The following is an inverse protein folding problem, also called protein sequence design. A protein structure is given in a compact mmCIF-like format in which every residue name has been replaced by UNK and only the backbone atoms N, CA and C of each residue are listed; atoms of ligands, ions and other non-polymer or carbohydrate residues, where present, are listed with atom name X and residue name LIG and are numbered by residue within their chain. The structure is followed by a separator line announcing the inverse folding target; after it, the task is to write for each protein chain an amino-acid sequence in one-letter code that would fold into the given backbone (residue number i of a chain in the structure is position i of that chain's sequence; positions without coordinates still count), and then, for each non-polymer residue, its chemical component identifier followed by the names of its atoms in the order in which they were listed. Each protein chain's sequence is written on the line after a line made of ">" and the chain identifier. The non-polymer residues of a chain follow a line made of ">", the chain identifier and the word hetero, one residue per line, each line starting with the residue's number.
data_IF_652065010147
#
_entry.id   IF_652065010147
#
_cell.length_a   1.000
_cell.length_b   1.000
_cell.length_c   1.000
_cell.angle_alpha   90.00
_cell.angle_beta   90.00
_cell.angle_gamma   90.00
#
_symmetry.space_group_name_H-M   'P 1'
#
loop_
_entity.id
_entity.type
_entity.pdbx_description
1 polymer ?
#
# COMPACT_ATOMS: atom_id res chain seq x y z
N UNK A 1 -28.41 14.05 6.33
CA UNK A 1 -27.82 14.26 6.10
C UNK A 1 -27.41 14.22 4.39
N UNK A 2 -26.52 15.43 4.18
CA UNK A 2 -26.47 16.06 2.74
C UNK A 2 -26.38 15.26 1.49
N UNK A 3 -27.01 15.38 0.74
CA UNK A 3 -26.31 14.60 -1.05
C UNK A 3 -25.06 14.38 -0.96
N UNK A 4 -24.31 15.51 -0.94
CA UNK A 4 -22.93 16.05 -0.93
C UNK A 4 -22.03 14.80 -0.40
N UNK A 5 -22.25 14.72 1.05
CA UNK A 5 -21.48 13.73 1.86
C UNK A 5 -21.62 12.17 1.46
N UNK A 6 -22.89 12.10 1.20
CA UNK A 6 -23.46 10.44 0.77
C UNK A 6 -22.58 10.53 -0.46
N UNK A 7 -22.20 11.21 -0.94
CA UNK A 7 -21.30 11.03 -2.76
C UNK A 7 -19.96 11.32 -2.61
N UNK A 8 -19.46 11.89 -1.71
CA UNK A 8 -17.80 11.33 -1.16
C UNK A 8 -17.88 10.24 -0.42
N UNK A 9 -18.20 10.02 0.35
CA UNK A 9 -18.83 8.37 1.36
C UNK A 9 -18.51 7.23 0.24
N UNK A 10 -19.36 7.52 -0.87
CA UNK A 10 -19.41 6.17 -1.87
C UNK A 10 -18.17 6.45 -2.75
N UNK A 11 -18.00 7.37 -2.69
CA UNK A 11 -16.70 7.47 -3.83
C UNK A 11 -15.29 7.10 -3.05
N UNK A 12 -15.60 7.35 -2.16
CA UNK A 12 -13.97 6.94 -1.18
C UNK A 12 -14.42 5.32 -0.42
N UNK A 13 -15.24 4.82 -0.41
CA UNK A 13 -15.79 3.21 -0.07
C UNK A 13 -15.53 2.55 -1.87
N UNK A 14 -15.79 3.47 -2.93
CA UNK A 14 -15.34 2.61 -4.21
C UNK A 14 -13.82 2.51 -4.08
N UNK A 15 -12.88 3.90 -4.41
CA UNK A 15 -11.42 3.41 -4.23
C UNK A 15 -10.85 2.60 -3.42
N UNK A 16 -11.56 2.69 -2.21
CA UNK A 16 -10.60 1.65 -1.14
C UNK A 16 -11.18 0.27 -1.82
N UNK A 17 -12.30 -0.15 -2.12
CA UNK A 17 -12.71 -1.48 -3.18
C UNK A 17 -11.96 -1.95 -4.20
N UNK A 18 -11.98 -0.66 -4.72
CA UNK A 18 -10.87 -0.90 -6.56
C UNK A 18 -9.27 -1.36 -6.23
N UNK A 19 -8.58 -0.05 -4.96
CA UNK A 19 -7.14 -0.34 -4.37
C UNK A 19 -7.48 -1.75 -3.92
N UNK A 20 -8.05 -2.62 -3.13
CA UNK A 20 -8.14 -4.24 -3.33
C UNK A 20 -8.14 -5.01 -3.96
N UNK A 21 -8.98 -4.21 -4.79
CA UNK A 21 -8.71 -5.45 -6.12
C UNK A 21 -7.33 -5.46 -7.03
N UNK A 22 -6.94 -4.23 -6.74
CA UNK A 22 -5.35 -4.63 -7.66
C UNK A 22 -4.76 -4.95 -6.58
N UNK A 23 -4.14 -4.89 -5.47
CA UNK A 23 -3.48 -5.59 -4.85
C UNK A 23 -4.31 -7.07 -4.95
N UNK A 24 -5.20 -7.38 -4.82
CA UNK A 24 -5.23 -8.89 -5.31
C UNK A 24 -4.84 -9.87 -6.76
N UNK A 25 -4.93 -8.78 -7.35
CA UNK A 25 -4.46 -9.03 -8.94
C UNK A 25 -2.96 -8.98 -9.01
N UNK A 26 -2.17 -8.66 -8.38
CA UNK A 26 -0.91 -8.92 -7.92
C UNK A 26 -0.46 -10.07 -7.47
N UNK A 27 -1.38 -10.82 -7.24
CA UNK A 27 -1.31 -12.36 -6.47
C UNK A 27 -0.61 -12.88 -7.42
N UNK A 28 -0.98 -12.97 -8.98
CA UNK A 28 -0.85 -12.92 -10.24
C UNK A 28 0.90 -13.21 -10.30
N UNK A 29 1.61 -12.23 -9.70
CA UNK A 29 3.22 -12.15 -9.73
C UNK A 29 3.75 -12.69 -8.41
N UNK A 30 3.10 -12.24 -7.20
CA UNK A 30 3.64 -12.64 -6.15
C UNK A 30 4.05 -14.00 -5.69
N UNK A 31 2.64 -14.93 -6.55
CA UNK A 31 2.63 -15.94 -5.62
C UNK A 31 3.99 -17.03 -6.67
N UNK A 32 4.77 -16.16 -7.34
CA UNK A 32 6.38 -17.04 -8.04
C UNK A 32 6.93 -17.00 -6.41
N UNK A 33 7.05 -16.04 -5.36
CA UNK A 33 7.88 -16.13 -4.20
C UNK A 33 7.09 -16.83 -3.20
N UNK A 34 5.90 -17.19 -3.50
CA UNK A 34 5.18 -17.82 -2.17
C UNK A 34 4.10 -16.98 -1.33
N UNK A 35 4.13 -15.65 -2.34
CA UNK A 35 3.35 -14.70 -1.76
C UNK A 35 1.63 -14.63 -2.29
N UNK A 36 0.94 -14.88 -1.31
CA UNK A 36 -0.52 -14.21 -1.86
C UNK A 36 -1.07 -13.27 -0.44
N UNK A 37 -2.23 -12.62 -1.30
CA UNK A 37 -3.29 -12.11 -0.31
C UNK A 37 -4.80 -12.73 -0.27
N UNK A 38 -5.08 -12.44 0.75
CA UNK A 38 -6.52 -12.93 0.66
C UNK A 38 -7.76 -12.41 0.25
N UNK A 39 -8.59 -11.76 0.09
CA UNK A 39 -9.86 -10.92 -0.14
C UNK A 39 -9.74 -9.99 1.25
N UNK A 40 -9.72 -10.61 2.56
CA UNK A 40 -9.96 -9.66 3.37
C UNK A 40 -8.48 -9.22 3.82
N UNK A 41 -7.38 -9.75 3.52
CA UNK A 41 -6.21 -8.75 3.73
C UNK A 41 -6.02 -7.87 2.94
N UNK A 42 -6.12 -8.04 1.32
CA UNK A 42 -6.38 -6.92 0.66
C UNK A 42 -7.29 -5.64 1.33
N UNK A 43 -8.16 -5.83 1.34
CA UNK A 43 -9.11 -5.29 2.15
C UNK A 43 -8.30 -3.91 3.18
N UNK A 44 -8.16 -4.99 4.03
CA UNK A 44 -7.30 -4.28 5.04
C UNK A 44 -6.05 -3.77 4.85
N UNK A 45 -5.72 -4.25 3.85
CA UNK A 45 -4.26 -2.74 3.30
C UNK A 45 -4.79 -1.81 2.63
N UNK A 46 -5.82 -1.85 1.73
CA UNK A 46 -6.60 -0.39 1.40
C UNK A 46 -6.60 0.71 2.39
N UNK A 47 -7.00 -0.23 3.42
CA UNK A 47 -7.67 0.95 4.76
C UNK A 47 -6.57 1.07 5.68
N UNK A 48 -5.57 1.05 5.20
CA UNK A 48 -4.00 1.06 6.12
C UNK A 48 -3.49 2.39 4.94
N UNK A 49 -3.68 2.32 3.74
CA UNK A 49 -3.38 3.17 2.61
C UNK A 49 -4.35 4.15 2.45
N UNK A 50 -5.27 4.12 2.60
CA UNK A 50 -6.38 5.32 2.90
C UNK A 50 -6.24 6.27 3.76
N UNK A 51 -6.26 5.15 5.36
CA UNK A 51 -6.17 6.25 6.42
C UNK A 51 -4.53 6.75 6.54
N UNK A 52 -3.70 6.45 5.74
CA UNK A 52 -2.15 6.88 6.18
C UNK A 52 -2.36 8.08 4.86
N UNK A 53 -3.01 8.29 3.71
CA UNK A 53 -3.08 9.45 2.54
C UNK A 53 -3.92 10.38 2.96
N UNK A 54 -5.14 9.85 4.15
CA UNK A 54 -6.15 10.90 4.84
C UNK A 54 -5.35 12.10 5.70
N UNK A 55 -4.64 11.08 6.76
CA UNK A 55 -3.71 11.39 7.61
C UNK A 55 -2.84 12.32 7.32
N UNK A 56 -1.80 11.99 6.05
CA UNK A 56 -1.00 13.46 5.38
C UNK A 56 -1.87 14.60 4.30
N UNK A 57 -3.01 14.04 4.39
CA UNK A 57 -3.49 15.46 3.42
C UNK A 57 -3.17 14.95 2.11
N UNK A 58 -2.99 13.84 1.74
CA UNK A 58 -2.44 13.37 0.52
C UNK A 58 -3.81 12.37 -0.94
N UNK A 59 -3.57 12.52 -1.86
CA UNK A 59 -4.13 11.96 -2.87
C UNK A 59 -3.40 11.16 -4.36
N UNK A 60 -3.92 10.03 -4.17
CA UNK A 60 -3.60 9.20 -5.12
C UNK A 60 -4.23 8.78 -6.42
N UNK A 61 -4.16 8.59 -7.00
CA UNK A 61 -5.16 7.88 -8.04
C UNK A 61 -4.65 6.37 -8.58
N UNK A 62 -6.03 5.51 -8.36
CA UNK A 62 -5.93 4.20 -8.71
C UNK A 62 -4.99 3.26 -7.78
N UNK A 63 -4.64 2.19 -8.18
CA UNK A 63 -3.19 1.64 -6.85
C UNK A 63 -2.48 2.27 -6.32
N UNK A 64 -1.94 3.64 -6.92
CA UNK A 64 -0.95 4.07 -6.26
C UNK A 64 0.49 3.62 -5.63
N UNK A 65 0.77 4.26 -4.44
CA UNK A 65 1.84 3.61 -4.19
C UNK A 65 2.20 2.05 -3.66
N UNK A 66 0.67 1.90 -3.36
CA UNK A 66 0.92 0.27 -2.72
C UNK A 66 0.88 -0.81 -4.11
N UNK A 67 0.92 -0.64 -5.61
CA UNK A 67 1.31 -1.50 -5.77
C UNK A 67 2.49 -1.34 -6.17
N UNK A 68 3.19 0.09 -6.56
CA UNK A 68 4.39 -0.24 -6.27
C UNK A 68 5.79 -0.54 -4.82
N UNK A 69 4.81 -0.94 -4.31
CA UNK A 69 5.68 -1.36 -2.70
C UNK A 69 5.56 -2.78 -2.20
N UNK A 70 4.46 -3.51 -2.61
CA UNK A 70 4.30 -4.63 -2.82
C UNK A 70 5.73 -5.37 -3.97
N UNK A 71 5.60 -4.95 -5.59
CA UNK A 71 6.39 -5.08 -6.28
C UNK A 71 8.11 -4.94 -5.71
N UNK A 72 7.94 -3.72 -5.05
CA UNK A 72 9.58 -3.77 -4.64
C UNK A 72 9.83 -4.19 -3.40
N UNK A 73 8.80 -5.01 -2.93
CA UNK A 73 9.38 -6.00 -1.90
C UNK A 73 9.05 -7.52 -1.65
N UNK A 74 8.12 -8.00 -3.04
CA UNK A 74 8.10 -9.20 -3.18
C UNK A 74 8.97 -10.85 -2.93
N UNK A 75 10.24 -9.93 -4.05
CA UNK A 75 11.11 -10.54 -4.05
C UNK A 75 12.78 -10.63 -2.96
N UNK A 76 11.83 -10.01 -1.45
CA UNK A 76 12.48 -9.96 -0.55
C UNK A 76 12.89 -11.54 0.25
N UNK A 77 14.01 -12.28 0.34
CA UNK A 77 14.33 -12.84 1.29
C UNK A 77 13.28 -13.14 2.46
N UNK A 78 13.58 -11.41 3.20
CA UNK A 78 12.86 -11.50 4.70
C UNK A 78 11.31 -11.45 4.57
N UNK A 79 10.58 -11.68 3.36
CA UNK A 79 9.50 -11.53 3.27
C UNK A 79 8.79 -13.34 2.73
N UNK A 80 7.72 -13.72 3.90
CA UNK A 80 7.33 -15.15 3.62
C UNK A 80 5.75 -14.95 3.69
N UNK A 81 5.26 -16.50 3.40
CA UNK A 81 3.62 -16.04 4.04
C UNK A 81 3.01 -15.99 5.25
N UNK A 82 4.06 -16.60 6.31
CA UNK A 82 3.60 -16.29 7.61
C UNK A 82 3.45 -14.36 7.90
N UNK A 83 4.52 -13.76 6.89
CA UNK A 83 4.83 -12.43 7.98
C UNK A 83 3.91 -11.57 6.24
N UNK A 84 3.69 -11.89 5.56
CA UNK A 84 3.42 -11.11 4.27
C UNK A 84 2.20 -9.89 4.63
N UNK A 85 1.22 -9.93 5.15
CA UNK A 85 0.54 -8.92 5.32
C UNK A 85 0.95 -8.02 6.48
N UNK A 86 1.42 -8.81 8.09
CA UNK A 86 1.50 -7.72 8.51
C UNK A 86 2.97 -6.68 8.01
N UNK A 87 3.89 -7.25 7.28
CA UNK A 87 4.92 -6.42 6.79
C UNK A 87 4.62 -5.52 5.63
N UNK A 88 3.40 -5.71 5.08
CA UNK A 88 3.05 -4.96 4.05
C UNK A 88 2.28 -3.79 4.99
N UNK A 89 1.36 -3.71 5.56
CA UNK A 89 1.03 -3.00 6.75
C UNK A 89 1.94 -1.80 7.28
N UNK A 90 2.62 -2.52 7.73
CA UNK A 90 4.03 -1.75 8.60
C UNK A 90 4.96 -0.99 7.49
N UNK A 91 5.38 -1.85 5.86
CA UNK A 91 5.87 -0.74 5.13
C UNK A 91 5.31 0.40 4.45
N UNK A 92 3.79 0.26 3.72
CA UNK A 92 2.88 1.40 3.97
C UNK A 92 2.95 2.65 4.84
N UNK A 93 2.90 1.98 6.24
CA UNK A 93 3.16 3.15 6.95
C UNK A 93 4.85 3.46 7.06
N UNK A 94 5.33 3.22 7.02
CA UNK A 94 6.42 3.30 6.62
C UNK A 94 7.61 4.15 5.87
N UNK A 95 6.78 4.32 4.33
CA UNK A 95 7.15 4.81 3.47
C UNK A 95 5.90 6.20 3.03
N UNK A 96 4.90 6.44 3.99
CA UNK A 96 4.09 7.47 3.82
C UNK A 96 4.48 8.53 5.30
N UNK A 97 5.24 7.91 6.25
CA UNK A 97 5.89 8.38 7.41
C UNK A 97 7.28 9.59 6.87
N UNK A 98 8.05 8.57 6.21
CA UNK A 98 9.47 8.58 5.44
C UNK A 98 9.20 9.75 4.62
N UNK A 99 8.21 9.63 3.82
CA UNK A 99 7.31 10.62 2.32
C UNK A 99 7.45 12.17 3.59
N UNK A 100 6.79 12.39 4.27
CA UNK A 100 6.30 13.32 5.20
C UNK A 100 7.59 13.88 5.79
N UNK A 101 7.92 13.02 6.43
CA UNK A 101 9.33 13.75 7.24
C UNK A 101 10.27 14.41 6.04
N UNK A 102 10.58 13.64 4.79
CA UNK A 102 11.15 14.38 3.92
C UNK A 102 10.51 15.45 3.37
N UNK A 103 9.50 15.67 3.19
CA UNK A 103 9.04 17.17 2.74
C UNK A 103 8.97 16.82 0.87
N UNK A 104 8.68 15.11 0.61
CA UNK A 104 9.03 15.10 -0.55
C UNK A 104 10.11 15.51 -1.31
N UNK A 105 11.06 15.73 -0.66
CA UNK A 105 12.53 15.88 -1.52
C UNK A 105 13.02 14.70 -2.07
N UNK A 106 12.68 13.47 -1.54
CA UNK A 106 13.15 11.77 -2.04
C UNK A 106 11.81 11.95 -2.93
N UNK A 107 11.95 11.59 -4.32
CA UNK A 107 10.88 10.56 -4.98
C UNK A 107 10.76 9.83 -4.98
N UNK A 108 9.53 9.29 -4.90
CA UNK A 108 9.10 7.61 -4.37
C UNK A 108 10.00 6.58 -4.96
N UNK A 109 10.28 6.58 -6.07
CA UNK A 109 11.12 5.39 -6.38
C UNK A 109 12.63 5.56 -5.42
N UNK A 110 13.08 6.87 -5.10
CA UNK A 110 14.30 6.41 -4.68
C UNK A 110 13.97 6.50 -2.62
N UNK A 111 12.86 6.68 -2.62
CA UNK A 111 12.36 6.24 -0.95
C UNK A 111 11.96 4.74 -0.86
N UNK A 112 11.51 3.81 -1.97
CA UNK A 112 11.59 2.57 -2.06
C UNK A 112 12.60 2.35 -1.83
N UNK A 113 13.63 2.04 -2.83
CA UNK A 113 15.33 1.71 -3.09
C UNK A 113 15.60 2.31 -1.62
N UNK A 114 15.62 3.22 -0.95
CA UNK A 114 16.41 3.59 0.93
C UNK A 114 15.73 2.68 1.64
N UNK A 115 14.06 1.90 1.55
CA UNK A 115 13.14 1.32 2.38
C UNK A 115 13.93 0.01 2.06
N UNK A 116 13.88 -0.24 0.82
CA UNK A 116 14.07 -1.78 0.20
C UNK A 116 15.90 -2.50 1.03
N UNK A 117 17.00 -1.69 1.13
CA UNK A 117 18.05 -1.69 1.29
C UNK A 117 18.27 -1.59 2.89
N UNK A 118 17.19 -0.87 3.69
CA UNK A 118 17.29 -1.11 5.04
C UNK A 118 16.68 -2.27 4.94
N UNK A 119 15.61 -2.30 4.49
CA UNK A 119 14.47 -4.12 5.54
C UNK A 119 15.68 -5.25 4.92
N UNK A 120 16.55 -5.26 4.03
CA UNK A 120 17.35 -6.27 3.44
C UNK A 120 18.81 -6.31 4.49
N UNK A 121 19.14 -5.56 5.42
CA UNK A 121 19.87 -5.73 5.98
C UNK A 121 19.85 -6.10 7.10
#
# INVERSE_FOLDING_TARGET
>A
MDKTDLTLLNFASLAKKQNAEALLALNEKTAEYGLSLTEAQAASLAETQSAELKNAGRIELGAGMAESLVLAFCDSPYLNAANYEQTLHELFECFYAFKNETSDVLSDKALLIFMRNAFDH
#
